data_IF_400325826207
#
_entry.id   IF_400325826207
#
_cell.length_a   1.000
_cell.length_b   1.000
_cell.length_c   1.000
_cell.angle_alpha   90.00
_cell.angle_beta   90.00
_cell.angle_gamma   90.00
#
_symmetry.space_group_name_H-M   'P 1'
#
loop_
_entity.id
_entity.type
_entity.pdbx_description
1 polymer ?
#
# COMPACT_ATOMS: atom_id res chain seq x y z
N UNK A 1 -3.04 -28.81 5.01
CA UNK A 1 -2.33 -28.03 4.09
C UNK A 1 -3.57 -26.54 4.77
N UNK A 2 -3.24 -25.95 5.43
CA UNK A 2 -4.26 -24.46 5.66
C UNK A 2 -3.73 -23.67 4.39
N UNK A 3 -4.51 -23.66 3.22
CA UNK A 3 -3.65 -22.93 2.11
C UNK A 3 -4.41 -21.41 2.86
N UNK A 4 -3.34 -20.71 2.46
CA UNK A 4 -3.95 -19.40 3.11
C UNK A 4 -5.32 -18.34 2.08
N UNK A 5 -5.93 -18.13 2.37
CA UNK A 5 -7.16 -17.96 0.99
C UNK A 5 -6.39 -16.40 0.46
N UNK A 6 -5.67 -15.61 1.42
CA UNK A 6 -4.86 -14.90 0.45
C UNK A 6 -4.52 -15.19 -0.98
N UNK A 7 -3.83 -15.94 -0.71
CA UNK A 7 -3.12 -16.95 -1.81
C UNK A 7 -3.94 -17.21 -2.75
N UNK A 8 -4.85 -18.35 -2.48
CA UNK A 8 -5.67 -18.70 -3.05
C UNK A 8 -6.50 -17.82 -4.15
N UNK A 9 -6.83 -16.61 -3.80
CA UNK A 9 -7.46 -15.72 -4.37
C UNK A 9 -6.37 -14.74 -5.09
N UNK A 10 -5.50 -14.54 -4.99
CA UNK A 10 -4.41 -14.27 -5.67
C UNK A 10 -3.60 -14.89 -7.22
N UNK A 11 -4.04 -16.00 -6.46
CA UNK A 11 -3.47 -17.12 -7.48
C UNK A 11 -5.02 -17.03 -8.83
N UNK A 12 -6.26 -17.57 -7.99
CA UNK A 12 -7.06 -16.73 -9.02
C UNK A 12 -7.15 -16.26 -9.93
N UNK A 13 -7.03 -15.25 -9.23
CA UNK A 13 -6.66 -13.75 -10.47
C UNK A 13 -5.74 -13.67 -11.42
N UNK A 14 -4.59 -14.74 -11.14
CA UNK A 14 -3.79 -14.44 -12.02
C UNK A 14 -4.02 -15.42 -13.04
N UNK A 15 -4.88 -16.75 -12.32
CA UNK A 15 -5.19 -17.36 -13.81
C UNK A 15 -6.58 -16.82 -14.78
N UNK A 16 -7.14 -15.88 -14.30
CA UNK A 16 -8.08 -15.51 -15.08
C UNK A 16 -7.24 -14.27 -16.22
N UNK A 17 -6.53 -13.54 -15.31
CA UNK A 17 -5.67 -12.86 -15.89
C UNK A 17 -5.09 -13.54 -17.49
N UNK A 18 -4.32 -14.40 -17.19
CA UNK A 18 -3.85 -15.44 -17.93
C UNK A 18 -5.08 -15.65 -18.87
N UNK A 19 -5.98 -16.58 -18.40
CA UNK A 19 -7.50 -16.96 -19.63
C UNK A 19 -7.43 -16.04 -20.16
N UNK A 20 -7.64 -14.83 -20.15
CA UNK A 20 -8.16 -13.31 -21.11
C UNK A 20 -6.89 -13.37 -22.02
N UNK A 21 -5.96 -13.52 -21.53
CA UNK A 21 -4.98 -13.49 -22.64
C UNK A 21 -4.76 -14.29 -23.75
N UNK A 22 -5.05 -15.58 -23.70
CA UNK A 22 -4.85 -16.44 -24.42
C UNK A 22 -6.07 -16.51 -25.19
N UNK A 23 -7.59 -16.08 -24.64
CA UNK A 23 -8.76 -15.78 -25.46
C UNK A 23 -8.62 -15.06 -26.81
N UNK A 24 -7.48 -14.11 -27.25
CA UNK A 24 -7.63 -13.08 -28.13
C UNK A 24 -8.42 -12.10 -27.96
N UNK A 25 -9.18 -11.58 -26.78
CA UNK A 25 -10.36 -11.08 -26.48
C UNK A 25 -9.51 -9.27 -26.63
N UNK A 26 -9.53 -8.72 -26.66
CA UNK A 26 -9.11 -7.57 -26.92
C UNK A 26 -8.74 -6.72 -26.09
N UNK A 27 -7.55 -7.14 -25.32
CA UNK A 27 -7.01 -6.32 -24.09
C UNK A 27 -7.27 -4.62 -24.51
N UNK A 28 -8.41 -4.60 -24.26
CA UNK A 28 -8.16 -2.72 -23.98
C UNK A 28 -7.10 -2.75 -23.28
N UNK A 29 -6.72 -1.68 -23.74
CA UNK A 29 -5.05 -1.54 -23.11
C UNK A 29 -5.47 -1.32 -22.10
N UNK A 30 -4.86 -2.18 -21.41
CA UNK A 30 -5.28 -1.53 -19.80
C UNK A 30 -4.25 -0.36 -19.47
N UNK A 31 -5.43 0.55 -19.05
CA UNK A 31 -4.76 1.59 -18.76
C UNK A 31 -3.92 1.46 -17.99
N UNK A 32 -2.16 1.69 -18.44
CA UNK A 32 -1.01 2.02 -17.32
C UNK A 32 -2.00 2.49 -16.12
N UNK A 33 -1.99 1.84 -14.92
CA UNK A 33 -2.64 2.20 -13.80
C UNK A 33 -1.24 4.17 -13.52
N UNK A 34 -1.64 4.77 -13.76
CA UNK A 34 -0.78 5.74 -12.74
C UNK A 34 -0.48 4.99 -11.29
N UNK A 35 0.92 5.07 -11.02
CA UNK A 35 1.36 4.26 -10.05
C UNK A 35 0.71 5.48 -8.50
N UNK A 36 0.47 6.48 -8.85
CA UNK A 36 0.42 7.27 -7.94
C UNK A 36 -0.79 6.89 -7.64
N UNK A 37 -2.17 6.31 -8.46
CA UNK A 37 -3.65 5.94 -8.40
C UNK A 37 -3.51 4.90 -7.57
N UNK A 38 -2.90 3.77 -8.19
CA UNK A 38 -2.69 2.59 -7.43
C UNK A 38 -2.02 2.77 -5.93
N UNK A 39 -1.21 3.49 -5.62
CA UNK A 39 -1.01 3.97 -3.65
C UNK A 39 -2.19 4.61 -3.26
N UNK A 40 -3.27 5.45 -4.14
CA UNK A 40 -3.77 6.28 -3.66
C UNK A 40 -5.43 5.08 -2.87
N UNK A 41 -5.72 4.10 -3.91
CA UNK A 41 -6.33 3.16 -3.81
C UNK A 41 -5.92 2.05 -2.72
N UNK A 42 -5.07 1.56 -2.72
CA UNK A 42 -4.06 1.16 -1.84
C UNK A 42 -4.11 2.03 -0.25
N UNK A 43 -4.47 2.76 -0.03
CA UNK A 43 -4.36 4.03 1.10
C UNK A 43 -6.00 4.31 1.24
N UNK A 44 -6.65 4.08 0.55
CA UNK A 44 -8.19 4.05 0.89
C UNK A 44 -8.53 2.87 1.73
N UNK A 45 -8.02 1.73 0.86
CA UNK A 45 -8.36 0.15 1.40
C UNK A 45 -7.68 -0.02 2.78
N UNK A 46 -6.74 0.21 2.85
CA UNK A 46 -5.89 0.28 3.96
C UNK A 46 -6.62 1.28 5.69
N UNK A 47 -6.86 2.56 4.96
CA UNK A 47 -7.65 3.51 5.54
C UNK A 47 -8.98 2.77 6.67
N UNK A 48 -9.45 1.87 5.46
CA UNK A 48 -10.61 1.52 5.78
C UNK A 48 -10.91 0.50 6.62
N UNK A 49 -9.61 -0.69 6.22
CA UNK A 49 -9.07 -1.66 7.06
C UNK A 49 -8.87 -1.11 8.72
N UNK A 50 -8.62 0.19 9.12
CA UNK A 50 -8.58 0.68 10.09
C UNK A 50 -9.81 0.61 10.84
N UNK A 51 -11.09 0.64 10.65
CA UNK A 51 -12.16 0.98 11.06
C UNK A 51 -13.18 -0.72 11.12
N UNK A 52 -12.56 -1.72 9.72
CA UNK A 52 -13.09 -2.59 10.01
C UNK A 52 -12.35 -3.95 10.27
N UNK A 53 -11.92 -3.65 11.65
CA UNK A 53 -10.13 -5.36 11.84
C UNK A 53 -10.99 -6.12 11.87
N UNK A 54 -11.86 -6.53 12.32
CA UNK A 54 -12.88 -7.89 12.65
C UNK A 54 -13.10 -8.32 10.78
N UNK A 55 -13.43 -7.34 9.90
CA UNK A 55 -13.87 -7.99 8.50
C UNK A 55 -12.16 -8.57 8.16
N UNK A 56 -12.71 -9.92 7.16
CA UNK A 56 -11.19 -10.55 6.68
C UNK A 56 -10.75 -9.16 5.05
N UNK A 57 -9.57 -9.32 5.11
CA UNK A 57 -8.75 -8.31 4.70
C UNK A 57 -9.32 -8.36 2.99
N UNK A 58 -9.28 -9.83 2.66
CA UNK A 58 -9.76 -10.14 1.04
C UNK A 58 -11.21 -9.68 0.61
N UNK A 59 -12.06 -10.06 1.96
CA UNK A 59 -13.38 -9.34 1.47
C UNK A 59 -13.69 -8.22 1.53
N UNK A 60 -12.76 -7.33 1.87
CA UNK A 60 -12.54 -5.99 2.07
C UNK A 60 -12.27 -5.21 0.28
N UNK A 61 -10.99 -6.39 0.32
CA UNK A 61 -10.79 -5.62 -1.02
C UNK A 61 -11.14 -6.45 -2.45
N UNK A 62 -11.83 -6.91 -2.59
CA UNK A 62 -12.92 -7.79 -3.18
C UNK A 62 -14.37 -7.23 -3.65
N UNK A 63 -14.74 -6.78 -1.97
CA UNK A 63 -16.29 -5.42 -2.10
C UNK A 63 -15.73 -4.56 -2.85
N UNK A 64 -14.02 -3.45 -2.83
CA UNK A 64 -13.84 -2.50 -3.25
C UNK A 64 -13.45 -3.02 -4.88
N UNK A 65 -12.90 -4.07 -5.15
CA UNK A 65 -12.81 -4.26 -6.58
C UNK A 65 -13.98 -4.38 -7.58
N UNK A 66 -15.89 -5.04 -6.44
CA UNK A 66 -16.32 -5.24 -7.58
C UNK A 66 -17.29 -3.65 -7.19
N UNK A 67 -17.16 -2.76 -6.36
CA UNK A 67 -18.19 -1.39 -6.27
C UNK A 67 -17.39 -0.62 -6.87
N UNK A 68 -15.34 -0.39 -6.61
CA UNK A 68 -15.32 0.46 -7.38
C UNK A 68 -14.07 0.57 -8.32
N UNK A 69 -13.75 0.90 -9.15
CA UNK A 69 -13.17 0.47 -10.40
C UNK A 69 -11.66 0.69 -10.17
N UNK A 70 -11.38 -0.84 -9.24
CA UNK A 70 -9.96 -0.49 -9.29
C UNK A 70 -9.53 -1.07 -10.21
N UNK A 71 -8.64 -0.54 -10.69
CA UNK A 71 -7.60 -1.07 -12.19
C UNK A 71 -6.62 -2.18 -11.54
N UNK A 72 -6.84 -3.02 -12.12
CA UNK A 72 -5.65 -3.80 -11.76
C UNK A 72 -4.06 -4.50 -12.52
N UNK A 73 -3.36 -3.49 -12.41
CA UNK A 73 -2.08 -3.62 -12.79
C UNK A 73 -1.18 -4.46 -11.94
N UNK A 74 -2.26 -4.94 -10.01
CA UNK A 74 -1.18 -5.43 -9.62
C UNK A 74 -0.73 -4.96 -8.00
N UNK A 75 -0.51 -3.37 -8.88
CA UNK A 75 -0.05 -2.65 -7.91
C UNK A 75 -0.55 -2.50 -6.76
N UNK A 76 -2.06 -2.25 -6.44
CA UNK A 76 -2.88 -1.60 -5.92
C UNK A 76 -2.80 -3.00 -4.56
N UNK A 77 -3.13 -4.08 -5.25
CA UNK A 77 -3.24 -5.50 -4.64
C UNK A 77 -2.21 -5.34 -3.74
N UNK A 78 -0.74 -5.75 -4.69
CA UNK A 78 0.70 -6.03 -3.86
C UNK A 78 0.93 -4.88 -2.33
N UNK A 79 0.48 -3.52 -2.90
CA UNK A 79 0.44 -2.54 -1.81
C UNK A 79 -0.18 -3.00 -0.30
N UNK A 80 -1.59 -3.59 -0.84
CA UNK A 80 -2.38 -3.55 0.22
C UNK A 80 -1.87 -4.78 1.10
N UNK A 81 -2.40 -5.87 0.40
CA UNK A 81 -1.74 -7.22 1.28
C UNK A 81 -0.22 -7.21 1.86
N UNK A 82 0.91 -6.75 0.70
CA UNK A 82 1.70 -6.71 1.49
C UNK A 82 2.69 -6.03 2.65
N UNK A 83 1.36 -4.45 2.77
CA UNK A 83 1.45 -3.74 4.10
C UNK A 83 0.69 -5.09 5.12
N UNK A 84 -0.58 -5.33 5.07
CA UNK A 84 -0.74 -5.98 5.94
C UNK A 84 -0.08 -7.57 6.40
N UNK A 85 0.38 -8.50 5.31
CA UNK A 85 1.48 -9.19 5.82
C UNK A 85 2.59 -8.88 6.29
N UNK A 86 3.30 -7.49 6.41
CA UNK A 86 4.21 -7.20 7.10
C UNK A 86 3.86 -5.80 8.22
N UNK A 87 2.79 -5.87 8.84
CA UNK A 87 2.30 -5.25 9.30
C UNK A 87 3.57 -4.40 11.00
N UNK A 88 3.89 -5.85 11.40
CA UNK A 88 4.68 -5.85 12.51
C UNK A 88 6.11 -4.61 12.03
N UNK A 89 6.72 -5.41 11.39
CA UNK A 89 7.91 -4.52 10.61
C UNK A 89 7.53 -3.40 10.06
N UNK A 90 6.73 -3.20 9.45
CA UNK A 90 6.94 -1.49 9.00
C UNK A 90 6.03 -0.56 10.49
N UNK A 91 5.70 -1.19 11.53
CA UNK A 91 5.11 -0.21 12.18
C UNK A 91 6.47 -0.21 13.94
N UNK A 92 7.11 -1.41 13.52
CA UNK A 92 8.40 -1.23 14.38
C UNK A 92 9.33 -0.14 13.95
N UNK A 93 9.41 -0.22 12.58
CA UNK A 93 9.79 0.73 11.91
C UNK A 93 9.68 2.10 11.91
N UNK A 94 8.26 2.20 12.03
CA UNK A 94 7.66 3.60 11.67
C UNK A 94 7.98 4.41 13.79
N UNK A 95 7.45 3.25 14.40
CA UNK A 95 8.08 3.46 15.99
C UNK A 95 9.14 4.23 16.29
N UNK A 96 9.93 3.62 15.91
CA UNK A 96 11.64 3.91 15.81
C UNK A 96 12.13 5.66 15.85
N UNK A 97 11.37 5.84 14.59
CA UNK A 97 11.46 7.51 13.87
C UNK A 97 10.03 8.45 15.15
N UNK A 98 9.22 7.74 15.00
CA UNK A 98 8.50 8.88 15.46
C UNK A 98 8.15 8.67 16.84
N UNK A 99 9.09 9.78 17.55
CA UNK A 99 9.64 9.93 19.16
C UNK A 99 8.54 10.53 19.23
N UNK A 100 7.77 10.12 20.45
CA UNK A 100 6.79 11.21 21.02
C UNK A 100 5.05 10.63 20.84
N UNK A 101 5.42 10.41 19.19
CA UNK A 101 4.06 9.67 19.14
C UNK A 101 3.54 8.43 18.87
N UNK A 102 2.68 7.48 19.62
CA UNK A 102 2.50 5.97 19.34
C UNK A 102 1.84 6.16 18.07
N UNK A 103 1.73 5.00 17.54
CA UNK A 103 0.97 4.97 16.00
C UNK A 103 -0.66 4.81 16.40
N UNK A 104 -1.06 4.66 17.57
CA UNK A 104 -2.28 5.13 17.92
C UNK A 104 -3.00 6.62 17.79
N UNK A 105 -1.52 7.47 18.16
CA UNK A 105 -2.47 8.91 18.27
C UNK A 105 -1.76 9.55 16.62
N UNK A 106 -1.15 8.60 15.57
CA UNK A 106 -1.06 9.33 14.47
C UNK A 106 -2.57 9.25 13.64
N UNK A 107 -2.91 10.30 12.74
CA UNK A 107 -3.76 10.02 11.73
C UNK A 107 -4.00 8.84 11.26
N UNK A 108 -4.76 8.33 10.74
CA UNK A 108 -5.03 7.02 10.16
C UNK A 108 -4.77 7.28 8.89
N UNK A 109 -4.72 8.46 8.18
CA UNK A 109 -4.20 8.70 6.65
C UNK A 109 -2.75 8.52 6.89
N UNK A 110 -1.92 9.38 7.74
CA UNK A 110 -0.55 9.81 7.76
C UNK A 110 -0.07 7.61 8.65
N UNK A 111 -0.19 7.16 9.33
CA UNK A 111 -0.06 6.31 9.29
C UNK A 111 0.11 4.80 7.88
N UNK A 112 -1.68 5.06 7.61
CA UNK A 112 -1.68 4.41 6.31
C UNK A 112 -0.20 4.65 5.06
N UNK A 113 -0.53 6.09 5.13
CA UNK A 113 0.84 6.04 4.00
C UNK A 113 2.21 6.08 4.32
N UNK A 114 2.35 5.87 5.80
CA UNK A 114 3.59 5.65 6.06
C UNK A 114 3.75 3.97 5.82
N UNK A 115 2.80 3.30 6.28
CA UNK A 115 3.19 2.32 5.96
C UNK A 115 3.42 1.65 4.22
N UNK A 116 2.49 2.07 3.74
CA UNK A 116 3.18 2.27 2.22
C UNK A 116 4.20 2.44 1.69
N UNK A 117 4.62 3.82 2.37
CA UNK A 117 6.28 3.93 1.59
C UNK A 117 7.13 2.69 1.87
N UNK A 118 7.24 2.77 3.69
CA UNK A 118 8.01 1.76 4.25
C UNK A 118 8.21 0.82 3.58
N UNK A 119 7.07 -0.30 3.14
CA UNK A 119 6.88 -1.40 2.48
C UNK A 119 7.53 -1.08 1.42
N UNK A 120 7.29 -0.42 0.11
CA UNK A 120 7.89 0.13 -1.01
C UNK A 120 9.34 0.18 -1.01
N UNK A 121 10.00 0.82 0.25
CA UNK A 121 11.49 1.17 0.48
C UNK A 121 11.99 -0.27 0.80
N UNK A 122 11.74 -1.01 2.03
CA UNK A 122 12.12 -2.27 2.41
C UNK A 122 11.93 -3.68 1.39
N UNK A 123 10.69 -3.43 0.85
CA UNK A 123 10.32 -4.70 0.38
C UNK A 123 10.04 -4.92 -1.17
N UNK A 124 9.93 -3.08 -2.10
CA UNK A 124 9.89 -3.10 -3.47
C UNK A 124 11.35 -2.76 -3.90
N UNK A 125 12.76 -3.74 -4.30
CA UNK A 125 13.38 -2.99 -4.51
C UNK A 125 13.76 -1.84 -6.23
N UNK A 126 12.38 -2.28 -6.64
CA UNK A 126 12.06 -1.71 -7.79
C UNK A 126 11.51 -0.62 -7.70
N UNK A 127 11.36 -0.07 -6.71
CA UNK A 127 10.66 1.42 -6.35
C UNK A 127 11.91 2.43 -5.63
N UNK A 128 12.38 3.19 -6.29
CA UNK A 128 13.66 4.07 -5.51
C UNK A 128 12.85 4.55 -4.27
N UNK A 129 14.10 4.85 -3.55
CA UNK A 129 13.21 5.32 -1.97
C UNK A 129 12.88 6.67 -2.01
N UNK A 130 13.44 7.94 -3.24
CA UNK A 130 13.05 9.22 -3.24
C UNK A 130 11.41 8.98 -3.84
N UNK A 131 11.27 8.26 -4.82
CA UNK A 131 10.00 8.06 -4.91
C UNK A 131 8.52 7.91 -3.95
N UNK A 132 9.64 6.67 -3.38
CA UNK A 132 8.26 6.38 -2.52
C UNK A 132 7.89 7.33 -1.06
N UNK A 133 8.95 8.30 -1.04
CA UNK A 133 9.01 9.09 -0.06
C UNK A 133 7.96 10.05 -0.66
N UNK A 134 8.25 10.52 -1.86
CA UNK A 134 7.81 11.43 -2.85
C UNK A 134 6.56 11.34 -2.72
N UNK A 135 6.03 10.75 -3.51
CA UNK A 135 4.57 10.00 -3.56
C UNK A 135 4.05 9.33 -1.88
N UNK A 136 4.72 9.35 -0.99
CA UNK A 136 3.84 9.67 0.61
C UNK A 136 3.45 10.53 0.94
N UNK A 137 4.45 12.01 0.40
CA UNK A 137 4.18 13.42 1.30
C UNK A 137 3.24 13.97 -0.15
N UNK A 138 3.03 13.73 -1.10
CA UNK A 138 1.92 14.28 -2.04
C UNK A 138 0.75 13.42 -1.80
N UNK A 139 0.26 12.07 -1.29
CA UNK A 139 -0.63 11.64 -0.74
C UNK A 139 -1.22 12.44 1.20
N UNK A 140 -0.01 12.70 1.69
CA UNK A 140 -0.76 13.32 2.82
C UNK A 140 -0.72 14.79 2.51
N UNK A 141 -0.18 15.59 1.44
CA UNK A 141 -0.73 16.46 1.52
C UNK A 141 -2.20 16.58 0.63
N UNK A 142 -2.43 15.63 0.17
CA UNK A 142 -3.88 15.35 -0.74
C UNK A 142 -4.89 15.04 0.57
N UNK A 143 -4.94 14.52 1.32
CA UNK A 143 -5.62 13.65 2.22
C UNK A 143 -5.08 13.75 3.50
N UNK A 144 -4.63 14.71 4.20
CA UNK A 144 -4.37 14.74 6.11
C UNK A 144 -4.13 16.29 5.95
N UNK A 145 -3.67 16.93 7.38
CA UNK A 145 -3.68 18.05 7.29
C UNK A 145 -2.65 18.94 7.30
N UNK A 146 -2.66 19.87 7.12
CA UNK A 146 -1.19 20.95 6.67
C UNK A 146 -0.18 20.31 7.17
N UNK A 147 0.32 20.12 8.76
CA UNK A 147 1.49 19.20 9.12
C UNK A 147 1.66 17.88 8.53
N UNK A 148 0.96 17.60 8.22
CA UNK A 148 1.10 15.90 7.88
C UNK A 148 2.32 15.36 6.53
N UNK A 149 2.67 16.45 5.76
CA UNK A 149 3.65 16.20 4.60
C UNK A 149 4.72 15.97 4.96
N UNK A 150 5.51 17.51 6.09
CA UNK A 150 6.48 17.36 6.76
C UNK A 150 6.96 16.24 7.77
N UNK A 151 5.73 15.99 8.61
CA UNK A 151 5.68 15.05 9.43
C UNK A 151 6.37 13.33 8.91
N UNK A 152 5.68 13.14 7.59
CA UNK A 152 5.58 12.01 6.80
C UNK A 152 7.05 11.96 6.20
N UNK A 153 7.61 13.42 5.55
CA UNK A 153 8.74 13.25 4.82
C UNK A 153 9.84 12.99 6.32
N UNK A 154 9.74 13.52 7.39
CA UNK A 154 10.92 13.46 8.35
C UNK A 154 11.06 12.18 8.50
N UNK A 155 9.94 11.26 9.01
CA UNK A 155 10.10 9.97 9.45
C UNK A 155 10.84 9.49 8.24
N UNK A 156 10.18 9.17 6.77
CA UNK A 156 10.32 8.22 5.71
C UNK A 156 12.08 8.51 5.46
N UNK A 157 12.16 9.87 6.06
CA UNK A 157 13.62 10.21 5.86
C UNK A 157 14.53 9.51 6.65
N UNK A 158 14.15 9.38 7.71
CA UNK A 158 14.99 8.93 9.30
C UNK A 158 15.03 7.36 9.18
N UNK A 159 13.95 6.70 8.30
CA UNK A 159 13.72 5.14 8.12
C UNK A 159 15.02 5.01 7.04
N UNK A 160 14.74 5.85 5.95
CA UNK A 160 15.40 5.26 5.10
C UNK A 160 16.98 5.53 5.18
N UNK A 161 17.34 6.43 6.51
CA UNK A 161 18.96 6.57 6.87
C UNK A 161 19.18 4.50 7.43
N UNK A 162 18.08 4.42 8.45
CA UNK A 162 18.30 3.05 8.81
C UNK A 162 18.04 1.97 8.34
N UNK A 163 17.34 2.01 7.12
CA UNK A 163 17.49 0.88 6.04
C UNK A 163 19.06 0.87 5.02
N UNK A 164 19.83 2.18 5.40
CA UNK A 164 20.99 1.89 4.83
C UNK A 164 21.08 2.16 3.23
N UNK A 165 19.61 3.15 2.61
CA UNK A 165 19.38 3.80 1.54
C UNK A 165 19.80 4.85 1.10
N UNK A 166 20.20 5.62 2.23
CA UNK A 166 21.15 6.85 1.80
C UNK A 166 22.75 6.62 2.27
N UNK A 167 23.46 7.39 1.27
CA UNK A 167 25.00 7.14 1.23
C UNK A 167 25.38 8.45 1.70
#
# INVERSE_FOLDING_TARGET
>A
RLTNPQNDYIMYKYRINRIKRINGENVVMTKLIDRRAARQHALELLFEREFRKDEDASDIYRTAEDTRELETDGLTEKLYFGVLDNLDETDRLISTRAVGWKTERMSKVSLSVLRIAVYEMKFCPETPFPVAINEAVELAKTFDDDKAPAFVNGILNGIAEDLGLKK
#
